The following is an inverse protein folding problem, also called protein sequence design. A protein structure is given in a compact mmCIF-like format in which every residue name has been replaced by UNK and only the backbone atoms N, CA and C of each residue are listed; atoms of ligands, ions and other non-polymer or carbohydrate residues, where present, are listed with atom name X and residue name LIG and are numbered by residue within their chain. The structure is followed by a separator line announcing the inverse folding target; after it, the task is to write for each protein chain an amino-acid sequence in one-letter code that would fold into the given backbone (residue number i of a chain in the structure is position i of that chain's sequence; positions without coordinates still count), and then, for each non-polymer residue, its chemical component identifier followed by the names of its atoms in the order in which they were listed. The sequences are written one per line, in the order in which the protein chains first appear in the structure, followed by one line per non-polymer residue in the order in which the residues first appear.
data_IF_891468085789
#
_entry.id   IF_891468085789
#
_cell.length_a   1.000
_cell.length_b   1.000
_cell.length_c   1.000
_cell.angle_alpha   90.00
_cell.angle_beta   90.00
_cell.angle_gamma   90.00
#
_symmetry.space_group_name_H-M   'P 1'
#
loop_
_entity.id
_entity.type
_entity.pdbx_description
1 polymer ?
#
# COMPACT_ATOMS: atom_id res chain seq x y z
N UNK A 1 19.63 18.73 -10.61
CA UNK A 1 18.69 19.39 -9.80
C UNK A 1 18.11 18.12 -9.46
N UNK A 2 17.31 17.77 -7.78
CA UNK A 2 17.11 17.03 -7.55
C UNK A 2 15.53 16.54 -7.90
N UNK A 3 14.61 15.03 -7.91
CA UNK A 3 13.77 15.40 -8.39
C UNK A 3 12.83 15.68 -7.09
N UNK A 4 13.06 16.15 -5.93
CA UNK A 4 12.54 16.70 -5.02
C UNK A 4 12.14 18.50 -5.11
N UNK A 5 13.50 19.15 -5.86
CA UNK A 5 13.21 20.38 -5.92
C UNK A 5 12.47 20.96 -7.30
N UNK A 6 12.69 19.79 -8.08
CA UNK A 6 11.83 20.16 -9.26
C UNK A 6 10.51 19.74 -9.10
N UNK A 7 9.59 18.73 -8.17
CA UNK A 7 8.82 18.46 -7.79
C UNK A 7 8.16 19.65 -6.78
N UNK A 8 8.35 20.63 -6.14
CA UNK A 8 8.64 21.65 -5.23
C UNK A 8 8.01 22.68 -5.63
N UNK A 9 8.97 22.92 -6.84
CA UNK A 9 8.96 24.35 -7.76
C UNK A 9 7.78 23.85 -8.39
N UNK A 10 7.06 23.17 -9.34
CA UNK A 10 5.90 22.91 -9.86
C UNK A 10 4.74 22.80 -8.72
N UNK A 11 5.00 22.25 -7.49
CA UNK A 11 3.93 22.74 -6.58
C UNK A 11 3.47 24.03 -6.01
N UNK A 12 4.65 24.98 -6.20
CA UNK A 12 4.75 26.20 -6.22
C UNK A 12 4.02 26.82 -6.90
N UNK A 13 4.29 26.45 -8.20
CA UNK A 13 3.79 27.12 -9.24
C UNK A 13 2.02 26.95 -9.49
N UNK A 14 1.97 25.55 -9.61
CA UNK A 14 0.39 25.52 -9.17
C UNK A 14 -0.24 26.06 -7.85
N UNK A 15 0.10 26.11 -6.99
CA UNK A 15 -0.37 27.02 -5.86
C UNK A 15 -0.25 28.58 -6.03
N UNK A 16 0.17 29.33 -6.35
CA UNK A 16 0.28 30.72 -6.96
C UNK A 16 -0.56 30.95 -7.68
N UNK A 17 -0.72 29.86 -9.00
CA UNK A 17 -1.63 30.06 -9.88
C UNK A 17 -3.21 29.37 -10.27
N UNK A 18 -3.26 28.84 -8.49
CA UNK A 18 -4.61 28.42 -8.56
C UNK A 18 -5.04 27.40 -9.46
N UNK A 19 -3.83 26.25 -9.92
CA UNK A 19 -3.97 25.36 -11.20
C UNK A 19 -3.48 24.23 -10.23
N UNK A 20 -3.42 22.98 -10.76
CA UNK A 20 -3.32 21.43 -10.90
C UNK A 20 -2.52 20.67 -12.04
N UNK A 21 -1.94 19.42 -11.84
CA UNK A 21 -1.66 19.03 -12.78
C UNK A 21 -2.70 18.21 -13.63
N UNK A 22 -3.27 18.50 -14.49
CA UNK A 22 -4.30 17.57 -15.04
C UNK A 22 -3.72 17.34 -16.27
N UNK A 23 -4.51 15.46 -16.53
CA UNK A 23 -3.83 15.25 -18.17
C UNK A 23 -4.65 16.04 -19.15
N UNK A 24 -3.91 15.68 -20.43
CA UNK A 24 -4.56 16.52 -21.62
C UNK A 24 -6.31 15.92 -22.20
N UNK A 25 -6.55 14.82 -21.44
CA UNK A 25 -8.17 14.54 -21.72
C UNK A 25 -8.42 13.54 -20.89
N UNK A 26 -9.87 12.98 -20.65
CA UNK A 26 -10.66 12.16 -19.85
C UNK A 26 -9.54 10.51 -20.86
N UNK A 27 -9.21 9.93 -19.51
CA UNK A 27 -9.27 8.67 -20.19
C UNK A 27 -10.16 7.54 -19.91
N UNK A 28 -10.55 6.83 -20.61
CA UNK A 28 -11.41 5.28 -20.32
C UNK A 28 -10.67 3.94 -20.37
N UNK A 29 -11.39 3.68 -19.37
CA UNK A 29 -10.91 2.48 -19.02
C UNK A 29 -11.90 1.07 -18.95
N UNK A 30 -11.54 0.06 -20.18
CA UNK A 30 -12.49 -0.91 -20.12
C UNK A 30 -13.13 -1.41 -18.88
N UNK A 31 -14.48 -1.58 -18.54
CA UNK A 31 -14.81 -2.18 -17.45
C UNK A 31 -14.15 -3.88 -17.14
N UNK A 32 -13.47 -4.27 -18.52
CA UNK A 32 -12.35 -5.63 -18.48
C UNK A 32 -11.01 -5.34 -17.02
N UNK A 33 -10.85 -4.68 -16.97
CA UNK A 33 -9.50 -4.06 -16.28
C UNK A 33 -9.95 -4.62 -14.88
N UNK A 34 -11.71 -3.97 -14.63
CA UNK A 34 -12.03 -4.39 -12.98
C UNK A 34 -12.66 -6.03 -12.89
N UNK A 35 -13.17 -6.48 -13.62
CA UNK A 35 -13.82 -7.92 -14.23
C UNK A 35 -13.18 -8.80 -14.65
N UNK A 36 -11.83 -8.69 -15.45
CA UNK A 36 -11.24 -9.94 -16.54
C UNK A 36 -10.39 -11.06 -14.64
N UNK A 37 -11.03 -12.08 -15.25
CA UNK A 37 -10.11 -12.73 -13.88
C UNK A 37 -8.81 -13.33 -13.83
N UNK A 38 -8.08 -13.58 -15.20
CA UNK A 38 -7.16 -13.79 -15.52
C UNK A 38 -5.84 -12.16 -14.97
N UNK A 39 -6.55 -11.19 -15.48
CA UNK A 39 -5.76 -9.95 -15.13
C UNK A 39 -5.61 -9.94 -13.50
N UNK A 40 -6.77 -10.49 -12.68
CA UNK A 40 -6.92 -10.38 -11.19
C UNK A 40 -5.76 -10.87 -10.62
N UNK A 41 -5.67 -12.63 -11.02
CA UNK A 41 -4.64 -13.75 -10.80
C UNK A 41 -3.33 -12.93 -11.22
N UNK A 42 -3.19 -12.43 -11.91
CA UNK A 42 -1.98 -11.45 -12.62
C UNK A 42 -1.60 -10.49 -11.72
N UNK A 43 -2.21 -9.60 -11.32
CA UNK A 43 -2.12 -8.65 -10.27
C UNK A 43 -1.92 -8.79 -8.78
N UNK A 44 -2.70 -10.07 -8.29
CA UNK A 44 -2.90 -10.83 -7.18
C UNK A 44 -1.09 -11.40 -7.09
N UNK A 45 -0.56 -11.73 -7.60
CA UNK A 45 0.52 -13.00 -7.98
C UNK A 45 1.89 -11.14 -7.82
N UNK A 46 1.99 -10.69 -8.91
CA UNK A 46 3.10 -9.76 -9.23
C UNK A 46 2.82 -8.57 -8.37
N UNK A 47 1.34 -7.92 -7.46
CA UNK A 47 1.17 -7.02 -6.79
C UNK A 47 1.68 -7.87 -5.13
N UNK A 48 0.80 -8.50 -5.31
CA UNK A 48 0.60 -8.71 -4.04
C UNK A 48 1.54 -9.56 -2.88
N UNK A 49 1.33 -10.66 -3.85
CA UNK A 49 2.69 -11.83 -2.98
C UNK A 49 4.18 -11.48 -3.55
N UNK A 50 4.38 -10.65 -4.70
CA UNK A 50 6.16 -10.74 -4.86
C UNK A 50 6.54 -9.00 -4.32
N UNK A 51 5.40 -7.86 -3.83
CA UNK A 51 5.87 -6.74 -3.34
C UNK A 51 5.13 -6.64 -1.92
N UNK A 52 5.99 -5.96 -1.44
CA UNK A 52 5.58 -5.75 0.02
C UNK A 52 4.38 -5.19 0.27
N UNK A 53 3.37 -5.31 1.37
CA UNK A 53 2.18 -5.02 1.45
C UNK A 53 2.11 -3.90 2.70
N UNK A 54 1.40 -2.80 2.95
CA UNK A 54 1.05 -2.52 4.26
C UNK A 54 -0.12 -3.19 4.58
N UNK A 55 0.15 -3.98 5.80
CA UNK A 55 -0.86 -4.57 6.50
C UNK A 55 -1.36 -4.32 7.74
N UNK A 56 -0.73 -3.32 8.48
CA UNK A 56 -1.32 -2.66 9.61
C UNK A 56 -0.95 -1.18 9.92
N UNK A 57 -1.46 -0.51 10.70
CA UNK A 57 -0.50 0.80 11.99
C UNK A 57 0.09 -0.02 12.71
N UNK A 58 1.63 0.55 12.55
CA UNK A 58 1.74 0.43 14.41
C UNK A 58 1.11 1.02 15.34
N UNK A 59 -0.16 1.37 15.16
CA UNK A 59 -0.63 2.18 16.79
C UNK A 59 -2.08 1.26 16.49
N UNK A 60 -2.08 0.46 16.15
CA UNK A 60 -3.07 -0.71 16.16
C UNK A 60 -2.29 -1.66 17.25
N UNK A 61 -1.38 -1.96 17.27
CA UNK A 61 -0.62 -2.30 18.02
C UNK A 61 0.65 -1.68 18.95
N UNK A 62 -0.07 -0.21 20.09
CA UNK A 62 0.95 0.37 20.72
C UNK A 62 1.85 -0.15 21.78
N UNK A 63 1.34 -1.37 22.15
CA UNK A 63 2.34 -1.74 23.88
C UNK A 63 2.71 -2.88 23.52
N UNK A 64 4.00 -3.14 24.05
CA UNK A 64 4.72 -4.34 24.10
C UNK A 64 4.00 -5.56 24.13
N UNK A 65 3.86 -6.84 23.44
CA UNK A 65 2.70 -7.68 23.88
C UNK A 65 1.46 -7.79 23.68
N UNK A 66 1.18 -6.70 22.63
CA UNK A 66 0.18 -6.23 21.78
C UNK A 66 0.16 -7.39 20.53
N UNK A 67 -1.24 -7.51 20.02
CA UNK A 67 -1.07 -8.36 18.90
C UNK A 67 -2.98 -8.04 18.21
N UNK A 68 -2.61 -8.70 16.91
CA UNK A 68 -3.56 -8.55 16.24
C UNK A 68 -3.52 -9.84 15.06
N UNK A 69 -4.42 -10.41 14.44
CA UNK A 69 -4.78 -11.34 13.22
C UNK A 69 -5.48 -11.03 12.53
N UNK A 70 -5.09 -10.97 11.11
CA UNK A 70 -5.75 -10.66 9.85
C UNK A 70 -5.62 -11.68 8.92
N UNK A 71 -6.24 -11.68 7.79
CA UNK A 71 -6.56 -12.96 6.91
C UNK A 71 -6.14 -11.40 5.45
N UNK A 72 -4.97 -11.45 5.05
CA UNK A 72 -4.49 -11.07 3.68
C UNK A 72 -4.74 -11.74 2.70
N UNK A 73 -5.22 -11.55 1.53
CA UNK A 73 -4.81 -12.55 0.51
C UNK A 73 -4.92 -14.15 0.62
N UNK A 74 -6.10 -14.27 1.39
CA UNK A 74 -6.32 -15.90 2.05
C UNK A 74 -5.57 -16.46 2.50
N UNK A 75 -4.21 -15.22 3.20
CA UNK A 75 -2.97 -16.08 3.91
C UNK A 75 -3.47 -15.18 5.57
N UNK A 76 -4.10 -16.00 6.59
CA UNK A 76 -3.52 -15.69 7.82
C UNK A 76 -2.58 -15.00 8.39
N UNK A 77 -2.37 -13.80 8.76
CA UNK A 77 -1.44 -13.31 9.85
C UNK A 77 -1.54 -12.70 11.28
N UNK A 78 -0.07 -13.38 11.66
CA UNK A 78 -0.31 -12.51 12.99
C UNK A 78 0.61 -11.37 12.91
N UNK A 79 -0.16 -10.73 13.53
CA UNK A 79 1.20 -9.19 13.94
C UNK A 79 1.10 -9.07 15.37
N UNK A 80 2.46 -8.90 15.75
CA UNK A 80 3.09 -8.99 17.21
C UNK A 80 3.70 -7.49 17.35
N UNK A 81 4.32 -7.19 18.80
CA UNK A 81 5.07 -6.27 19.23
C UNK A 81 5.68 -6.60 20.31
N UNK A 82 6.75 -6.59 19.99
CA UNK A 82 8.10 -7.32 21.07
C UNK A 82 8.37 -6.36 22.54
N UNK A 83 8.68 -6.45 23.48
CA UNK A 83 9.47 -5.80 24.40
C UNK A 83 10.23 -4.98 23.82
N UNK A 84 10.96 -4.93 22.74
CA UNK A 84 11.97 -4.17 22.25
C UNK A 84 10.79 -3.21 21.01
N UNK A 85 9.62 -3.03 21.63
CA UNK A 85 9.23 -2.44 20.59
C UNK A 85 9.06 -2.56 18.96
N UNK A 86 9.61 -3.62 18.69
CA UNK A 86 9.90 -4.11 17.41
C UNK A 86 8.23 -5.01 16.82
N UNK A 87 7.97 -4.43 15.98
CA UNK A 87 7.04 -5.09 15.27
C UNK A 87 7.32 -6.60 14.04
N UNK A 88 6.66 -7.26 14.09
CA UNK A 88 6.77 -8.71 13.57
C UNK A 88 5.61 -9.52 12.88
N UNK A 89 5.78 -9.70 11.91
CA UNK A 89 4.40 -10.87 11.25
C UNK A 89 4.98 -11.56 11.10
N UNK A 90 3.87 -12.66 10.73
CA UNK A 90 3.99 -14.04 10.63
C UNK A 90 2.94 -14.55 10.00
N UNK A 91 3.12 -16.00 9.29
CA UNK A 91 2.02 -16.80 8.59
C UNK A 91 1.52 -17.66 10.19
N UNK A 92 0.04 -17.50 10.38
CA UNK A 92 -0.15 -18.39 11.57
C UNK A 92 -0.30 -19.69 11.24
N UNK A 93 0.02 -20.27 9.84
CA UNK A 93 -0.10 -21.17 9.72
C UNK A 93 1.33 -22.54 10.05
N UNK A 94 2.46 -21.70 10.21
CA UNK A 94 3.67 -22.01 10.61
C UNK A 94 4.47 -22.19 11.71
N UNK A 95 2.99 -22.15 12.97
CA UNK A 95 3.44 -22.34 14.34
C UNK A 95 2.79 -23.30 15.05
#
# INVERSE_FOLDING_TARGET
MSDALELATRALKHFNEGTTDLAPSQMRIPLTAYTDEEQYRAERQAVFFESPIAVALSLEVPEPGDFQTQTVMDIPLLITRDRDCLLYTSDAADE
#
